data_IF_530972154832
#
_entry.id   IF_530972154832
#
_cell.length_a   1.000
_cell.length_b   1.000
_cell.length_c   1.000
_cell.angle_alpha   90.00
_cell.angle_beta   90.00
_cell.angle_gamma   90.00
#
_symmetry.space_group_name_H-M   'P 1'
#
loop_
_entity.id
_entity.type
_entity.pdbx_description
1 polymer ?
#
# COMPACT_ATOMS: atom_id res chain seq x y z
N UNK A 1 -15.41 10.43 -23.19
CA UNK A 1 -14.04 9.82 -22.74
C UNK A 1 -14.66 8.49 -22.31
N UNK A 2 -13.97 7.24 -22.66
CA UNK A 2 -14.67 5.67 -22.62
C UNK A 2 -14.77 5.42 -21.06
N UNK A 3 -15.61 4.80 -20.77
CA UNK A 3 -16.05 4.18 -19.49
C UNK A 3 -15.63 2.86 -19.38
N UNK A 4 -15.42 1.91 -20.30
CA UNK A 4 -14.86 1.14 -20.74
C UNK A 4 -13.62 1.11 -20.20
N UNK A 5 -12.84 1.70 -20.41
CA UNK A 5 -11.22 2.16 -20.08
C UNK A 5 -10.93 2.59 -18.56
N UNK A 6 -11.65 3.37 -17.79
CA UNK A 6 -11.99 3.32 -16.68
C UNK A 6 -12.28 1.90 -15.73
N UNK A 7 -13.02 1.49 -16.55
CA UNK A 7 -13.66 0.19 -15.55
C UNK A 7 -12.68 -0.97 -15.74
N UNK A 8 -11.76 -1.53 -17.19
CA UNK A 8 -10.82 -2.03 -16.69
C UNK A 8 -9.19 -1.62 -15.88
N UNK A 9 -9.50 -0.08 -15.75
CA UNK A 9 -8.14 0.33 -14.88
C UNK A 9 -8.71 0.37 -13.51
N UNK A 10 -9.52 0.02 -13.36
CA UNK A 10 -10.18 -0.58 -11.98
C UNK A 10 -9.95 -1.78 -11.82
N UNK A 11 -10.94 -2.40 -12.46
CA UNK A 11 -10.76 -4.44 -12.45
C UNK A 11 -8.74 -4.38 -12.37
N UNK A 12 -8.14 -3.77 -13.16
CA UNK A 12 -6.76 -4.02 -13.10
C UNK A 12 -6.16 -3.93 -11.34
N UNK A 13 -6.40 -2.72 -10.70
CA UNK A 13 -5.78 -2.41 -9.92
C UNK A 13 -6.34 -3.23 -8.77
N UNK A 14 -8.07 -3.50 -8.68
CA UNK A 14 -8.09 -4.58 -7.82
C UNK A 14 -7.54 -6.18 -7.79
N UNK A 15 -7.09 -6.76 -9.15
CA UNK A 15 -5.99 -7.40 -8.84
C UNK A 15 -4.82 -7.58 -8.43
N UNK A 16 -4.57 -5.97 -8.78
CA UNK A 16 -3.31 -5.98 -7.75
C UNK A 16 -3.36 -6.07 -6.34
N UNK A 17 -4.36 -5.83 -5.43
CA UNK A 17 -4.64 -5.49 -4.94
C UNK A 17 -4.69 -7.16 -3.84
N UNK A 18 -5.60 -7.93 -4.52
CA UNK A 18 -5.24 -9.36 -4.39
C UNK A 18 -4.37 -9.64 -4.51
N UNK A 19 -3.26 -9.83 -5.25
CA UNK A 19 -1.62 -10.69 -5.22
C UNK A 19 -0.99 -9.96 -4.01
N UNK A 20 -0.90 -8.44 -4.03
CA UNK A 20 0.01 -7.42 -3.61
C UNK A 20 0.24 -6.69 -2.53
N UNK A 21 -0.69 -5.82 -2.71
CA UNK A 21 -0.87 -5.12 -1.71
C UNK A 21 -2.15 -4.26 -1.33
N UNK A 22 -2.33 -4.59 0.08
CA UNK A 22 -3.68 -4.14 0.62
C UNK A 22 -3.44 -2.75 1.12
N UNK A 23 -2.41 -1.94 0.98
CA UNK A 23 -2.20 -0.88 1.19
C UNK A 23 -3.36 -0.13 0.84
N UNK A 24 -3.28 -0.31 -1.07
CA UNK A 24 -3.87 0.71 -2.01
C UNK A 24 -5.51 0.33 -2.04
N UNK A 25 -6.38 -0.88 -1.29
CA UNK A 25 -7.22 -1.32 -1.00
C UNK A 25 -8.54 -0.18 -0.90
N UNK A 26 -8.18 0.65 0.21
CA UNK A 26 -9.44 1.87 -0.10
C UNK A 26 -9.73 2.79 -1.41
N UNK A 27 -8.57 2.85 -1.44
CA UNK A 27 -8.43 4.07 -3.05
C UNK A 27 -9.32 3.30 -4.36
N UNK A 28 -9.03 2.19 -4.25
CA UNK A 28 -9.86 1.46 -5.36
C UNK A 28 -11.09 0.99 -4.95
N UNK A 29 -11.82 1.13 -3.45
CA UNK A 29 -13.23 0.73 -3.30
C UNK A 29 -13.56 1.91 -3.33
N UNK A 30 -12.72 3.22 -3.11
CA UNK A 30 -13.28 4.47 -3.52
C UNK A 30 -13.63 4.39 -4.89
N UNK A 31 -12.80 4.54 -5.87
CA UNK A 31 -12.97 4.66 -7.40
C UNK A 31 -13.93 3.78 -7.65
N UNK A 32 -14.22 2.29 -7.48
CA UNK A 32 -14.86 1.61 -7.48
C UNK A 32 -16.58 1.96 -7.84
N UNK A 33 -16.74 3.15 -6.78
CA UNK A 33 -18.12 3.66 -7.04
C UNK A 33 -18.84 4.71 -7.88
N UNK A 34 -17.67 5.10 -8.85
CA UNK A 34 -17.52 5.78 -9.88
C UNK A 34 -17.67 5.09 -11.12
N UNK A 35 -17.99 3.82 -11.31
CA UNK A 35 -17.78 3.28 -12.34
C UNK A 35 -19.00 3.72 -13.59
N UNK A 36 -19.85 3.61 -12.99
CA UNK A 36 -20.74 4.34 -14.08
C UNK A 36 -20.91 5.85 -14.86
N UNK A 37 -20.04 6.58 -14.08
CA UNK A 37 -20.25 8.02 -14.54
C UNK A 37 -18.27 8.39 -13.87
N UNK A 38 -17.44 8.49 -14.37
CA UNK A 38 -16.06 8.49 -13.90
C UNK A 38 -16.01 10.46 -14.65
N UNK A 39 -15.93 10.74 -13.40
CA UNK A 39 -16.07 12.28 -13.17
C UNK A 39 -14.09 12.74 -13.38
N UNK A 40 -13.79 13.64 -13.79
CA UNK A 40 -12.13 13.78 -14.27
C UNK A 40 -11.54 14.08 -13.18
N UNK A 41 -11.54 14.23 -11.36
CA UNK A 41 -10.80 13.90 -10.68
C UNK A 41 -10.58 12.22 -10.21
N UNK A 42 -12.16 11.46 -10.50
CA UNK A 42 -11.78 9.70 -10.07
C UNK A 42 -10.56 9.62 -11.08
N UNK A 43 -10.55 10.03 -12.49
CA UNK A 43 -9.79 9.46 -13.38
C UNK A 43 -8.17 10.33 -12.82
N UNK A 44 -8.12 11.31 -12.21
CA UNK A 44 -6.78 11.78 -11.96
C UNK A 44 -6.73 11.23 -10.87
N UNK A 45 -7.18 10.75 -9.68
CA UNK A 45 -6.92 9.62 -8.63
C UNK A 45 -6.50 8.53 -8.95
N UNK A 46 -7.30 7.85 -9.82
CA UNK A 46 -6.70 6.45 -10.56
C UNK A 46 -5.13 6.80 -11.12
N UNK A 47 -5.20 7.90 -11.97
CA UNK A 47 -3.52 7.30 -12.46
C UNK A 47 -2.65 8.16 -11.67
N UNK A 48 -2.88 8.48 -10.49
CA UNK A 48 -1.77 8.24 -9.55
C UNK A 48 -1.85 7.37 -8.31
N UNK A 49 -2.87 6.50 -8.63
CA UNK A 49 -2.92 5.59 -7.43
C UNK A 49 -1.38 4.38 -8.85
N UNK A 50 -2.27 4.54 -10.04
CA UNK A 50 -1.08 4.01 -10.93
C UNK A 50 0.31 4.45 -11.06
N UNK A 51 0.59 5.56 -10.59
CA UNK A 51 1.68 6.23 -10.64
C UNK A 51 2.90 6.27 -9.39
N UNK A 52 1.68 5.68 -7.98
CA UNK A 52 1.78 4.90 -6.57
C UNK A 52 2.60 3.87 -6.77
N UNK A 53 1.84 3.04 -7.43
CA UNK A 53 2.50 1.30 -7.85
C UNK A 53 3.71 1.13 -8.86
N UNK A 54 3.66 1.85 -9.40
CA UNK A 54 4.75 2.29 -10.55
C UNK A 54 6.27 2.57 -9.71
N UNK A 55 5.69 3.48 -8.69
CA UNK A 55 7.27 3.93 -7.97
C UNK A 55 7.27 3.40 -7.01
N UNK A 56 6.48 2.79 -6.42
CA UNK A 56 6.82 1.98 -4.95
C UNK A 56 7.27 0.20 -5.63
N UNK A 57 7.37 0.13 -6.72
CA UNK A 57 8.11 -1.46 -7.25
C UNK A 57 9.09 -1.99 -6.51
N UNK A 58 10.23 -0.55 -6.30
CA UNK A 58 11.10 -1.53 -5.54
C UNK A 58 11.43 -1.29 -4.26
N UNK A 59 9.97 -0.97 -3.39
CA UNK A 59 9.98 -0.89 -1.63
C UNK A 59 9.21 -2.32 -0.94
N UNK A 60 10.05 -2.57 -0.04
CA UNK A 60 9.92 -3.90 0.89
C UNK A 60 8.83 -3.13 2.04
N UNK A 61 7.88 -4.26 2.65
CA UNK A 61 7.24 -3.97 3.98
C UNK A 61 8.61 -4.71 5.24
N UNK A 62 9.27 -3.85 5.17
CA UNK A 62 10.22 -3.90 7.02
C UNK A 62 9.55 -3.86 8.01
N UNK A 63 9.19 -5.23 8.83
CA UNK A 63 8.76 -5.34 9.76
C UNK A 63 9.93 -5.42 10.52
N UNK A 64 10.64 -4.34 11.35
CA UNK A 64 11.75 -4.14 12.46
C UNK A 64 10.88 -4.68 13.58
N UNK A 65 11.02 -5.78 13.93
CA UNK A 65 10.69 -6.67 15.46
C UNK A 65 11.79 -6.17 16.06
N UNK A 66 12.90 -4.67 16.55
CA UNK A 66 12.95 -4.68 17.60
C UNK A 66 12.39 -5.96 18.41
N UNK A 67 12.87 -6.84 19.43
CA UNK A 67 12.32 -7.65 19.59
C UNK A 67 13.34 -8.08 21.24
N UNK A 68 12.56 -7.70 22.63
CA UNK A 68 13.22 -7.53 23.77
C UNK A 68 13.53 -8.59 24.41
N UNK A 69 14.88 -9.34 24.41
CA UNK A 69 15.37 -10.01 25.10
C UNK A 69 16.90 -9.95 25.14
N UNK A 70 17.32 -10.15 26.37
CA UNK A 70 18.79 -10.54 27.22
C UNK A 70 19.65 -11.24 26.74
N UNK A 71 19.45 -12.29 25.13
CA UNK A 71 20.03 -13.22 24.51
C UNK A 71 20.96 -12.93 23.50
N UNK A 72 22.05 -13.25 23.25
CA UNK A 72 22.76 -13.15 22.61
C UNK A 72 22.80 -13.81 20.94
N UNK A 73 21.64 -13.50 20.45
CA UNK A 73 21.13 -14.09 19.10
C UNK A 73 19.96 -12.99 18.93
N UNK A 74 20.25 -11.68 17.81
CA UNK A 74 18.64 -11.38 17.33
C UNK A 74 19.24 -9.44 17.76
N UNK A 75 18.33 -9.22 16.79
CA UNK A 75 18.35 -7.30 17.29
C UNK A 75 17.35 -6.78 18.42
N UNK A 76 17.15 -6.21 19.06
CA UNK A 76 16.56 -5.83 20.47
C UNK A 76 14.94 -5.05 20.27
N UNK A 77 14.01 -5.42 21.17
CA UNK A 77 12.34 -4.69 21.41
C UNK A 77 12.99 -3.27 22.75
N UNK A 78 13.47 -2.24 22.46
CA UNK A 78 13.30 -1.19 23.63
C UNK A 78 11.68 -1.00 23.62
N UNK A 79 10.86 -1.78 24.94
CA UNK A 79 9.47 -2.12 25.32
C UNK A 79 9.39 -0.37 25.66
N UNK A 80 8.45 0.37 24.84
CA UNK A 80 7.34 1.34 25.82
C UNK A 80 5.98 1.41 25.26
N UNK A 81 5.28 1.31 25.69
CA UNK A 81 4.10 2.25 26.37
C UNK A 81 2.99 2.96 25.42
N UNK A 82 2.47 2.10 24.06
CA UNK A 82 0.93 2.05 23.99
C UNK A 82 0.58 1.31 23.28
N UNK A 83 -0.33 0.93 23.91
CA UNK A 83 -0.87 -0.58 23.10
C UNK A 83 -2.22 0.16 22.07
N UNK A 84 -2.42 -1.25 21.62
CA UNK A 84 -3.35 -0.72 20.53
C UNK A 84 -3.03 -0.13 19.05
N UNK A 85 -2.17 1.15 19.40
CA UNK A 85 -2.02 2.03 18.15
C UNK A 85 -1.18 1.93 17.19
N UNK A 86 -0.14 1.34 17.92
CA UNK A 86 0.96 0.57 17.38
C UNK A 86 0.76 0.08 15.88
N UNK A 87 -0.07 -1.21 16.17
CA UNK A 87 0.01 -2.27 15.36
C UNK A 87 -0.32 -2.27 13.45
N UNK A 88 -0.20 -0.46 13.60
CA UNK A 88 -0.26 -0.34 12.08
C UNK A 88 0.69 1.26 11.82
N UNK A 89 1.21 0.91 12.87
CA UNK A 89 2.95 2.29 12.72
C UNK A 89 4.17 1.58 11.89
N UNK A 90 4.14 2.17 11.26
CA UNK A 90 5.42 1.86 10.47
C UNK A 90 5.63 0.74 9.54
N UNK A 91 4.74 0.27 8.62
CA UNK A 91 4.70 0.19 7.23
C UNK A 91 5.64 0.74 6.45
N UNK A 92 7.33 1.34 7.28
CA UNK A 92 7.96 2.15 5.96
C UNK A 92 8.64 1.56 5.01
N UNK A 93 8.23 1.77 4.07
CA UNK A 93 8.72 1.95 2.95
C UNK A 93 9.90 1.79 2.43
N UNK A 94 10.96 1.47 2.48
CA UNK A 94 12.38 2.07 2.06
C UNK A 94 12.81 1.36 1.17
N UNK A 95 13.62 2.12 -0.39
CA UNK A 95 13.71 1.00 -1.44
C UNK A 95 14.72 -0.18 -1.13
N UNK A 96 14.60 -1.50 -1.34
CA UNK A 96 15.57 -2.38 -1.66
C UNK A 96 16.69 -1.18 -2.59
N UNK A 97 17.88 -1.17 -1.54
CA UNK A 97 19.08 -0.99 -1.94
C UNK A 97 19.71 -2.55 -2.85
N UNK A 98 20.14 -2.30 -4.14
CA UNK A 98 21.32 -3.51 -5.10
C UNK A 98 20.86 -3.40 -6.06
N UNK A 99 22.34 -4.35 -6.75
CA UNK A 99 23.47 -4.26 -6.42
C UNK A 99 24.33 -3.06 -6.58
#
# INVERSE_FOLDING_TARGET
>A
MEIKLYQSLVGTAVYIILLTRVDISFTVQWLSRSLNRPTKSHLHAAKNLFKYLNSTKDYSICFSYNGNTGANLGPKLSNSSNTTTKLFETFTLRKGLGP
#
